data_IF_538124966532
#
_entry.id   IF_538124966532
#
_cell.length_a   1.000
_cell.length_b   1.000
_cell.length_c   1.000
_cell.angle_alpha   90.00
_cell.angle_beta   90.00
_cell.angle_gamma   90.00
#
_symmetry.space_group_name_H-M   'P 1'
#
loop_
_entity.id
_entity.type
_entity.pdbx_description
1 polymer ?
#
# COMPACT_ATOMS: atom_id res chain seq x y z
N UNK A 1 -7.73 9.89 -3.11
CA UNK A 1 -7.27 10.50 -3.96
C UNK A 1 -7.61 12.06 -3.74
N UNK A 2 -6.70 13.25 -2.88
CA UNK A 2 -6.93 14.47 -2.92
C UNK A 2 -6.48 15.55 -4.02
N UNK A 3 -5.05 14.77 -4.64
CA UNK A 3 -4.93 15.23 -5.70
C UNK A 3 -3.88 15.01 -6.81
N UNK A 4 -3.55 15.53 -7.75
CA UNK A 4 -2.66 14.38 -8.84
C UNK A 4 -1.44 14.05 -7.77
N UNK A 5 -0.99 12.66 -7.74
CA UNK A 5 0.23 11.65 -6.58
C UNK A 5 0.16 11.96 -5.68
N UNK A 6 -1.48 12.79 -5.04
CA UNK A 6 -2.02 12.12 -3.64
C UNK A 6 -2.65 11.96 -2.97
N UNK A 7 -2.92 10.94 -2.34
CA UNK A 7 -3.95 9.84 -1.77
C UNK A 7 -3.50 9.65 -0.03
N UNK A 8 -5.12 10.14 0.57
CA UNK A 8 -4.78 9.89 1.55
C UNK A 8 -5.78 8.68 1.99
N UNK A 9 -4.97 8.21 3.09
CA UNK A 9 -5.80 6.98 3.42
C UNK A 9 -6.03 6.86 4.95
N UNK A 10 -7.83 6.85 5.83
CA UNK A 10 -8.33 7.35 6.84
C UNK A 10 -8.68 6.52 7.77
N UNK A 11 -8.91 6.17 8.65
CA UNK A 11 -9.84 5.18 9.52
C UNK A 11 -8.56 4.32 9.87
N UNK A 12 -7.53 4.30 10.14
CA UNK A 12 -6.25 3.29 10.08
C UNK A 12 -5.33 4.04 11.82
N UNK A 13 -4.45 3.49 12.58
CA UNK A 13 -3.84 4.06 13.35
C UNK A 13 -2.15 4.62 12.73
N UNK A 14 -2.11 3.77 11.59
CA UNK A 14 -0.54 4.25 11.02
C UNK A 14 -0.80 3.52 10.26
N UNK A 15 0.50 3.19 9.79
CA UNK A 15 1.14 1.78 8.89
C UNK A 15 1.61 0.59 9.98
N UNK A 16 1.33 -0.27 9.50
CA UNK A 16 1.24 -1.90 10.35
C UNK A 16 2.73 -2.00 10.65
N UNK A 17 3.00 -2.14 12.15
CA UNK A 17 3.96 -2.01 12.62
C UNK A 17 5.16 -3.29 12.69
N UNK A 18 4.51 -4.10 12.13
CA UNK A 18 5.53 -5.74 11.31
C UNK A 18 5.88 -5.23 10.63
N UNK A 19 7.86 -5.08 10.75
CA UNK A 19 8.51 -5.35 9.82
C UNK A 19 8.79 -6.49 8.61
N UNK A 20 8.38 -7.62 9.23
CA UNK A 20 8.07 -8.66 8.42
C UNK A 20 7.61 -8.46 7.37
N UNK A 21 6.76 -7.33 6.95
CA UNK A 21 5.72 -7.35 5.81
C UNK A 21 5.88 -6.26 5.38
N UNK A 22 7.25 -5.41 4.91
CA UNK A 22 7.54 -4.18 4.50
C UNK A 22 8.51 -3.62 4.83
N UNK A 23 9.23 -3.89 5.74
CA UNK A 23 10.99 -3.72 6.03
C UNK A 23 10.66 -2.51 6.92
N UNK A 24 11.39 -1.58 7.23
CA UNK A 24 11.51 -0.97 8.87
C UNK A 24 10.59 0.43 8.26
N UNK A 25 10.47 1.03 6.79
CA UNK A 25 10.25 1.35 6.12
C UNK A 25 8.48 2.04 5.78
N UNK A 26 7.69 0.77 6.34
CA UNK A 26 6.37 0.72 5.82
C UNK A 26 6.20 -0.14 5.19
N UNK A 27 5.24 -1.16 5.12
CA UNK A 27 4.82 -2.25 4.05
C UNK A 27 3.97 -1.73 3.18
N UNK A 28 5.06 -0.88 2.11
CA UNK A 28 4.45 -0.29 0.74
C UNK A 28 4.80 -1.48 -0.69
N UNK A 29 4.27 -1.38 -1.20
CA UNK A 29 4.20 -2.47 -2.42
C UNK A 29 4.01 -1.40 -3.86
N UNK A 30 5.19 -0.71 -4.50
CA UNK A 30 5.07 0.14 -5.96
C UNK A 30 4.44 -0.55 -6.96
N UNK A 31 4.29 -0.39 -8.02
CA UNK A 31 4.13 -0.73 -8.97
C UNK A 31 5.63 -0.63 -9.99
N UNK A 32 5.78 -2.31 -10.38
CA UNK A 32 6.67 -2.83 -11.07
C UNK A 32 6.42 -3.22 -12.39
N UNK A 33 7.60 -2.54 -13.44
CA UNK A 33 7.32 -2.34 -14.89
C UNK A 33 7.77 -4.46 -15.34
N UNK A 34 7.81 -4.61 -16.72
CA UNK A 34 8.50 -6.04 -16.76
C UNK A 34 9.23 -6.45 -16.93
N UNK A 35 10.67 -5.24 -16.93
CA UNK A 35 11.95 -4.90 -16.60
C UNK A 35 11.97 -4.98 -15.32
N UNK A 36 11.42 -5.26 -14.32
CA UNK A 36 11.82 -5.34 -12.37
C UNK A 36 12.72 -3.99 -12.48
N UNK A 37 11.99 -2.73 -13.23
CA UNK A 37 12.02 -1.68 -12.79
C UNK A 37 11.15 -0.70 -12.12
N UNK A 38 10.70 -0.38 -11.32
CA UNK A 38 9.64 0.48 -10.15
C UNK A 38 9.13 1.93 -11.42
N UNK A 39 7.89 1.93 -11.74
CA UNK A 39 7.05 2.72 -12.25
C UNK A 39 7.05 4.16 -11.56
N UNK A 40 7.09 4.61 -10.56
CA UNK A 40 6.73 5.59 -9.61
C UNK A 40 7.97 5.43 -8.35
N UNK A 41 7.92 6.85 -7.88
CA UNK A 41 8.97 7.09 -6.54
C UNK A 41 7.26 7.05 -5.92
N UNK A 42 7.60 6.68 -4.48
CA UNK A 42 6.36 7.02 -2.86
C UNK A 42 7.39 7.49 -2.38
N UNK A 43 5.98 8.81 -1.76
CA UNK A 43 6.57 9.35 -0.19
C UNK A 43 5.98 9.25 0.75
N UNK A 44 5.94 9.38 2.02
CA UNK A 44 4.69 9.06 2.93
C UNK A 44 4.60 9.60 4.33
N UNK A 45 3.44 10.35 4.81
CA UNK A 45 3.66 10.86 6.23
C UNK A 45 2.70 10.27 6.43
N UNK A 46 2.82 10.22 7.89
CA UNK A 46 1.48 9.81 8.67
C UNK A 46 1.24 11.07 9.83
N UNK A 47 0.49 10.86 9.88
CA UNK A 47 -0.20 12.35 10.59
C UNK A 47 -0.55 11.41 12.03
N UNK A 48 -0.76 12.90 12.56
CA UNK A 48 -1.25 12.55 14.06
C UNK A 48 -2.58 11.75 14.28
N UNK A 49 -3.17 12.13 13.78
CA UNK A 49 -4.64 11.00 13.69
C UNK A 49 -4.70 9.56 13.13
N UNK A 50 -3.31 9.10 12.79
CA UNK A 50 -3.14 7.79 11.96
C UNK A 50 -3.34 7.63 10.78
N UNK A 51 -4.04 8.59 10.04
CA UNK A 51 -3.90 8.82 8.39
C UNK A 51 -2.61 8.79 8.02
N UNK A 52 -2.83 8.32 7.05
CA UNK A 52 -1.59 8.01 5.93
C UNK A 52 -1.65 8.88 5.11
N UNK A 53 -0.66 10.09 4.60
CA UNK A 53 -0.72 10.44 3.18
C UNK A 53 0.02 9.88 2.43
N UNK A 54 0.12 9.59 0.91
CA UNK A 54 0.73 8.63 0.30
C UNK A 54 0.69 9.99 -0.97
N UNK A 55 2.13 10.22 -1.23
CA UNK A 55 2.35 11.08 -2.22
C UNK A 55 3.18 10.06 -3.62
N UNK A 56 2.92 10.05 -4.69
CA UNK A 56 3.75 9.86 -6.09
C UNK A 56 4.30 10.23 -6.94
N UNK A 57 5.38 9.90 -7.62
CA UNK A 57 6.33 10.94 -8.39
C UNK A 57 6.62 9.87 -9.55
N UNK A 58 7.22 10.72 -10.87
CA UNK A 58 7.44 10.04 -12.22
C UNK A 58 8.64 9.80 -11.39
N UNK A 59 9.07 8.43 -12.05
CA UNK A 59 10.39 7.79 -12.09
C UNK A 59 11.09 7.36 -13.13
N UNK A 60 11.98 7.83 -14.10
CA UNK A 60 12.78 7.46 -14.95
C UNK A 60 13.73 6.86 -15.12
N UNK A 61 14.33 5.63 -15.99
CA UNK A 61 15.36 4.79 -15.48
C UNK A 61 16.48 5.48 -16.84
N UNK A 62 17.35 6.49 -16.62
CA UNK A 62 17.84 6.72 -17.78
C UNK A 62 18.97 5.41 -18.15
N UNK A 63 19.54 4.57 -17.10
CA UNK A 63 20.30 3.92 -18.00
C UNK A 63 19.59 2.69 -18.43
N UNK A 64 18.09 2.50 -18.31
CA UNK A 64 17.46 1.47 -19.11
C UNK A 64 17.70 1.87 -20.92
N UNK A 65 17.37 0.82 -21.53
CA UNK A 65 17.44 1.15 -23.18
C UNK A 65 16.02 2.23 -23.37
N UNK A 66 15.99 3.25 -24.61
CA UNK A 66 15.02 4.20 -24.74
C UNK A 66 13.89 3.76 -24.32
N UNK A 67 13.57 2.20 -24.93
CA UNK A 67 11.79 2.05 -25.00
C UNK A 67 11.49 1.50 -23.65
N UNK A 68 12.30 1.20 -22.83
CA UNK A 68 12.42 1.05 -21.25
C UNK A 68 12.31 1.70 -20.10
N UNK A 69 12.81 3.41 -20.73
CA UNK A 69 13.20 4.30 -19.38
C UNK A 69 12.34 4.73 -19.11
N UNK A 70 10.54 4.36 -19.27
CA UNK A 70 9.46 4.81 -18.24
C UNK A 70 9.12 6.39 -18.50
N UNK A 71 9.39 6.80 -19.62
CA UNK A 71 9.37 8.50 -20.07
C UNK A 71 7.79 8.58 -20.36
N UNK A 72 7.09 9.33 -19.46
CA UNK A 72 5.96 9.92 -20.08
C UNK A 72 5.69 11.16 -21.15
N UNK A 73 5.40 10.80 -22.03
CA UNK A 73 4.89 12.01 -23.05
C UNK A 73 4.90 11.89 -24.21
N UNK A 74 4.75 12.92 -25.20
CA UNK A 74 4.01 12.22 -26.88
C UNK A 74 5.25 12.31 -27.78
N UNK A 75 5.25 11.75 -28.93
CA UNK A 75 5.87 11.56 -29.96
C UNK A 75 4.76 12.34 -31.18
N UNK A 76 5.70 13.68 -31.54
CA UNK A 76 4.57 14.56 -32.75
C UNK A 76 4.72 13.79 -34.42
N UNK A 77 4.02 13.86 -35.01
CA UNK A 77 4.00 13.62 -36.30
C UNK A 77 5.84 14.01 -37.40
N UNK A 78 6.65 14.51 -36.71
CA UNK A 78 7.80 14.21 -37.25
C UNK A 78 8.75 12.74 -36.41
N UNK A 79 8.33 12.62 -35.28
CA UNK A 79 9.00 11.57 -34.93
C UNK A 79 9.66 11.79 -33.93
N UNK A 80 9.44 13.10 -33.31
CA UNK A 80 9.88 13.54 -32.29
C UNK A 80 9.52 12.98 -30.86
N UNK A 81 10.15 12.87 -29.77
CA UNK A 81 9.50 12.84 -28.51
C UNK A 81 9.59 13.83 -27.84
N UNK A 82 8.55 14.55 -27.05
CA UNK A 82 8.43 15.45 -26.07
C UNK A 82 8.01 14.76 -25.17
N UNK A 83 8.82 15.21 -23.64
CA UNK A 83 8.79 15.07 -22.63
C UNK A 83 7.86 15.75 -21.62
N UNK A 84 6.90 14.69 -21.07
CA UNK A 84 5.67 16.07 -20.35
C UNK A 84 5.36 15.58 -19.36
N UNK A 85 6.30 14.78 -18.55
CA UNK A 85 6.31 14.70 -16.90
C UNK A 85 7.44 14.47 -16.54
N UNK A 86 8.76 15.10 -16.25
CA UNK A 86 9.60 14.65 -15.64
C UNK A 86 9.93 13.71 -14.25
N UNK A 87 11.28 13.24 -14.29
CA UNK A 87 11.26 12.75 -13.13
C UNK A 87 11.04 13.15 -12.02
N UNK A 88 10.46 12.90 -10.60
CA UNK A 88 10.29 13.09 -9.66
C UNK A 88 9.40 14.44 -9.71
N UNK A 89 8.54 14.52 -10.90
CA UNK A 89 7.31 15.63 -10.80
C UNK A 89 5.78 14.46 -10.27
N UNK A 90 5.38 15.14 -9.13
CA UNK A 90 3.85 14.57 -9.12
C UNK A 90 3.19 13.95 -10.34
N UNK A 91 2.34 12.80 -9.82
CA UNK A 91 1.78 11.41 -10.84
C UNK A 91 1.01 10.69 -10.64
N UNK A 92 -0.55 11.14 -11.04
CA UNK A 92 -1.27 9.32 -10.15
C UNK A 92 -0.92 7.76 -10.85
N UNK A 93 -0.97 7.16 -10.04
CA UNK A 93 -0.71 5.52 -10.25
C UNK A 93 -1.18 5.40 -10.98
N UNK A 94 -0.38 4.86 -12.01
CA UNK A 94 -0.74 4.26 -13.42
C UNK A 94 -2.10 3.25 -13.49
N UNK A 95 -3.10 3.59 -14.52
CA UNK A 95 -4.05 3.22 -14.64
C UNK A 95 -4.51 1.70 -14.43
N UNK A 96 -3.30 1.14 -14.94
CA UNK A 96 -3.10 -0.54 -14.96
C UNK A 96 -2.59 -0.73 -13.84
N UNK A 97 -2.25 -0.53 -13.00
CA UNK A 97 -1.55 -0.92 -12.00
C UNK A 97 -1.95 -0.36 -10.31
N UNK A 98 -1.50 -0.70 -9.34
CA UNK A 98 -1.85 -0.18 -8.06
C UNK A 98 -0.67 -0.35 -6.89
N UNK A 99 -0.70 0.50 -5.87
CA UNK A 99 -0.04 0.59 -4.79
C UNK A 99 -0.88 0.05 -3.60
N UNK A 100 0.05 -1.11 -3.08
CA UNK A 100 -0.44 -1.53 -1.51
C UNK A 100 0.37 -1.37 -0.44
N UNK A 101 -0.55 -0.64 0.14
CA UNK A 101 -0.09 0.17 1.49
C UNK A 101 -1.11 -0.95 2.42
N UNK A 102 -0.28 -1.37 3.62
CA UNK A 102 -0.54 -1.71 4.99
C UNK A 102 -0.38 -0.98 6.03
N UNK A 103 -1.60 -0.90 6.37
CA UNK A 103 -1.99 -0.14 7.86
C UNK A 103 -2.52 -0.69 9.34
N UNK A 104 -2.29 -0.31 10.27
CA UNK A 104 -2.74 -0.41 11.33
C UNK A 104 -4.43 -0.22 11.43
N UNK A 105 -5.37 -1.04 11.99
CA UNK A 105 -6.86 -0.86 11.81
C UNK A 105 -6.75 -0.53 13.47
N UNK A 106 -7.82 0.50 13.80
CA UNK A 106 -8.25 0.63 14.98
C UNK A 106 -8.82 -0.68 16.01
N UNK A 107 -8.66 -0.71 17.55
CA UNK A 107 -9.51 -1.64 17.71
C UNK A 107 -10.76 -1.84 17.86
N UNK A 108 -11.15 -0.49 17.77
CA UNK A 108 -13.22 -0.55 17.53
C UNK A 108 -13.22 -0.97 15.56
N UNK A 109 -12.28 -1.22 15.05
CA UNK A 109 -12.57 -1.21 13.52
C UNK A 109 -13.33 -2.47 13.65
N UNK A 110 -14.51 -2.82 12.45
CA UNK A 110 -15.21 -3.64 11.99
C UNK A 110 -14.81 -4.73 12.19
N UNK A 111 -13.20 -4.94 11.72
CA UNK A 111 -12.53 -6.22 11.51
C UNK A 111 -12.04 -6.77 12.87
N UNK A 112 -11.50 -5.96 13.20
CA UNK A 112 -11.09 -6.35 14.95
C UNK A 112 -12.30 -6.72 15.60
N UNK A 113 -13.15 -6.30 15.88
CA UNK A 113 -14.77 -6.49 16.64
C UNK A 113 -15.11 -8.17 16.26
N UNK A 114 -14.55 -8.34 14.62
CA UNK A 114 -15.44 -9.85 14.40
C UNK A 114 -13.99 -10.46 14.88
N UNK A 115 -13.00 -10.38 15.00
CA UNK A 115 -11.86 -11.22 15.11
C UNK A 115 -11.93 -11.69 16.89
N UNK A 116 -12.26 -10.60 17.39
CA UNK A 116 -12.27 -10.69 18.66
C UNK A 116 -13.83 -11.37 19.45
N UNK A 117 -14.53 -11.39 18.83
CA UNK A 117 -15.70 -12.14 18.95
C UNK A 117 -15.56 -13.25 18.70
N UNK A 118 -14.76 -13.61 17.64
CA UNK A 118 -14.45 -14.83 17.25
C UNK A 118 -13.51 -16.16 17.91
N UNK A 119 -12.29 -15.09 18.91
CA UNK A 119 -11.68 -15.51 19.30
C UNK A 119 -12.63 -15.61 20.83
N UNK A 120 -13.31 -15.00 21.40
CA UNK A 120 -14.41 -15.72 22.41
C UNK A 120 -15.28 -16.56 22.47
N UNK A 121 -15.86 -16.76 20.80
CA UNK A 121 -16.36 -17.90 20.59
C UNK A 121 -15.52 -19.82 20.89
N UNK A 122 -14.15 -19.31 20.20
CA UNK A 122 -13.60 -20.29 20.35
C UNK A 122 -13.27 -21.00 21.92
N UNK A 123 -12.84 -19.79 22.73
CA UNK A 123 -12.29 -20.06 23.80
C UNK A 123 -13.53 -20.84 25.21
N UNK A 124 -14.52 -20.02 24.28
CA UNK A 124 -15.68 -20.62 25.04
C UNK A 124 -16.51 -21.91 24.61
N UNK A 125 -15.90 -22.21 23.54
CA UNK A 125 -16.66 -23.66 23.22
C UNK A 125 -15.32 -24.49 23.41
N UNK A 126 -13.89 -23.83 23.99
CA UNK A 126 -12.87 -25.03 24.15
C UNK A 126 -13.15 -25.59 25.78
N UNK A 127 -13.42 -24.38 26.65
CA UNK A 127 -13.83 -24.02 28.10
C UNK A 127 -15.38 -25.35 28.29
N UNK A 128 -16.19 -25.15 27.12
CA UNK A 128 -17.28 -26.08 27.51
C UNK A 128 -16.68 -27.57 26.43
N UNK A 129 -16.26 -27.88 25.96
CA UNK A 129 -15.47 -29.54 25.78
C UNK A 129 -14.46 -29.75 26.78
N UNK A 130 -14.00 -29.23 27.57
CA UNK A 130 -12.98 -29.33 28.66
C UNK A 130 -14.08 -29.19 29.54
N UNK A 131 -15.01 -28.66 30.20
CA UNK A 131 -16.01 -29.34 31.23
C UNK A 131 -16.62 -30.19 30.86
N UNK A 132 -17.18 -30.52 29.68
CA UNK A 132 -17.84 -31.83 29.51
C UNK A 132 -17.30 -33.40 29.69
N UNK A 133 -15.50 -33.03 28.83
CA UNK A 133 -14.43 -33.81 29.70
C UNK A 133 -14.06 -34.37 31.19
N UNK A 134 -14.44 -33.38 31.61
CA UNK A 134 -13.95 -33.51 33.04
C UNK A 134 -15.13 -34.41 33.79
N UNK A 135 -16.18 -34.16 33.35
CA UNK A 135 -17.57 -34.36 34.34
C UNK A 135 -17.96 -36.00 33.91
N UNK A 136 -16.78 -36.65 33.07
CA UNK A 136 -17.37 -37.95 32.82
C UNK A 136 -16.34 -38.99 33.46
N UNK A 137 -16.33 -38.66 34.74
CA UNK A 137 -15.19 -39.37 35.76
C UNK A 137 -16.34 -39.94 36.82
#
# INVERSE_FOLDING_TARGET
RIQTGEYLIEGCTGLNADAAWGGIDGGFEIPVDRNKLARIWIDYEVNADGSVLVRTYHRVHPSAPPFAQNRIGNTDISGMFTETVADGEPVDIPADSFVSVRVEMPENSIWNKKQEATRIAMEEARMKEWRTDGNNV
#
